data_IF_794420101359
#
_entry.id   IF_794420101359
#
_cell.length_a   1.000
_cell.length_b   1.000
_cell.length_c   1.000
_cell.angle_alpha   90.00
_cell.angle_beta   90.00
_cell.angle_gamma   90.00
#
_symmetry.space_group_name_H-M   'P 1'
#
loop_
_entity.id
_entity.type
_entity.pdbx_description
1 polymer ?
#
# COMPACT_ATOMS: atom_id res chain seq x y z
N UNK A 1 -64.57 -12.21 23.53
CA UNK A 1 -63.55 -11.32 23.25
C UNK A 1 -62.34 -11.82 23.83
N UNK A 2 -61.36 -12.09 22.63
CA UNK A 2 -60.28 -12.91 22.92
C UNK A 2 -59.81 -11.52 22.38
N UNK A 3 -58.44 -11.19 23.29
CA UNK A 3 -57.49 -9.62 22.76
C UNK A 3 -56.39 -10.92 22.48
N UNK A 4 -55.72 -10.35 20.89
CA UNK A 4 -54.52 -11.27 20.45
C UNK A 4 -53.43 -10.42 20.54
N UNK A 5 -52.52 -10.82 21.58
CA UNK A 5 -51.26 -9.75 21.96
C UNK A 5 -50.60 -9.95 20.71
N UNK A 6 -50.17 -9.40 20.06
CA UNK A 6 -49.37 -9.66 18.54
C UNK A 6 -47.95 -9.14 19.64
N UNK A 7 -46.92 -9.89 19.50
CA UNK A 7 -45.86 -9.91 20.09
C UNK A 7 -44.51 -9.80 18.98
N UNK A 8 -44.29 -8.55 18.86
CA UNK A 8 -43.17 -8.10 17.56
C UNK A 8 -42.10 -8.69 18.37
N UNK A 9 -41.75 -9.71 17.69
CA UNK A 9 -40.35 -10.36 17.94
C UNK A 9 -38.97 -9.28 16.70
N UNK A 10 -38.47 -8.32 17.78
CA UNK A 10 -37.77 -7.71 17.38
C UNK A 10 -36.32 -8.57 17.02
N UNK A 11 -36.14 -8.80 15.86
CA UNK A 11 -34.90 -9.56 15.71
C UNK A 11 -33.70 -8.87 15.56
N UNK A 12 -33.08 -8.59 16.73
CA UNK A 12 -31.93 -7.73 16.35
C UNK A 12 -30.44 -8.41 15.78
N UNK A 13 -30.62 -8.17 14.16
CA UNK A 13 -29.52 -8.71 13.83
C UNK A 13 -28.18 -7.96 13.75
N UNK A 14 -27.18 -8.70 15.04
CA UNK A 14 -25.91 -8.44 15.20
C UNK A 14 -25.27 -8.88 13.55
N UNK A 15 -25.31 -7.58 12.78
CA UNK A 15 -24.19 -7.52 11.82
C UNK A 15 -22.57 -7.20 12.43
N UNK A 16 -21.97 -8.30 12.52
CA UNK A 16 -20.94 -8.76 12.89
C UNK A 16 -19.85 -8.04 11.92
N UNK A 17 -20.10 -6.81 11.66
CA UNK A 17 -18.76 -6.51 11.07
C UNK A 17 -17.42 -6.85 11.14
N UNK A 18 -17.44 -8.29 10.54
CA UNK A 18 -15.73 -8.53 10.22
C UNK A 18 -14.72 -7.48 9.70
N UNK A 19 -14.03 -7.17 10.72
CA UNK A 19 -12.56 -6.11 10.42
C UNK A 19 -11.78 -7.12 9.19
N UNK A 20 -11.88 -6.98 8.30
CA UNK A 20 -11.04 -7.19 7.09
C UNK A 20 -10.15 -6.42 7.17
N UNK A 21 -8.64 -7.52 7.66
CA UNK A 21 -7.62 -7.08 7.49
C UNK A 21 -6.79 -6.02 6.27
N UNK A 22 -7.60 -6.11 5.21
CA UNK A 22 -7.02 -5.79 4.07
C UNK A 22 -8.14 -5.41 3.11
N UNK A 23 -8.28 -4.05 2.76
CA UNK A 23 -9.23 -3.53 2.33
C UNK A 23 -9.01 -3.38 0.56
N UNK A 24 -7.76 -4.23 -0.08
CA UNK A 24 -7.73 -4.16 -1.54
C UNK A 24 -8.02 -6.08 -1.97
N UNK A 25 -8.63 -6.14 -2.81
CA UNK A 25 -8.80 -7.29 -3.54
C UNK A 25 -7.90 -7.39 -5.19
N UNK A 26 -7.15 -8.54 -5.42
CA UNK A 26 -6.71 -8.66 -6.95
C UNK A 26 -7.60 -8.24 -7.62
N UNK A 27 -7.20 -7.57 -8.93
CA UNK A 27 -7.80 -6.98 -10.15
C UNK A 27 -8.86 -5.65 -9.84
N UNK A 28 -9.39 -5.53 -8.43
CA UNK A 28 -9.62 -4.46 -7.95
C UNK A 28 -9.00 -3.27 -7.94
N UNK A 29 -9.04 -1.98 -8.00
CA UNK A 29 -8.86 -0.52 -7.94
C UNK A 29 -8.49 -0.05 -5.95
N UNK A 30 -7.41 -0.18 -6.31
CA UNK A 30 -6.60 0.58 -4.76
C UNK A 30 -7.52 1.63 -4.29
N UNK A 31 -7.49 1.85 -3.25
CA UNK A 31 -7.94 2.88 -2.23
C UNK A 31 -6.91 4.45 -3.01
N UNK A 32 -7.08 5.41 -3.06
CA UNK A 32 -6.37 6.40 -3.33
C UNK A 32 -5.31 6.69 -1.97
N UNK A 33 -3.85 6.61 -2.31
CA UNK A 33 -2.68 7.50 -1.61
C UNK A 33 -2.64 8.44 -0.95
N UNK A 34 -3.24 8.76 0.38
CA UNK A 34 -3.29 10.31 1.23
C UNK A 34 -2.16 10.21 1.62
N UNK A 35 -1.09 10.77 1.35
CA UNK A 35 0.16 11.87 1.77
C UNK A 35 -0.83 12.69 2.08
N UNK A 36 0.04 13.27 2.98
CA UNK A 36 0.42 14.94 3.25
C UNK A 36 1.60 15.78 2.76
N UNK A 37 2.47 15.38 2.70
CA UNK A 37 3.47 15.71 1.74
C UNK A 37 4.74 14.54 1.25
N UNK A 38 5.01 14.98 0.36
CA UNK A 38 6.29 14.20 -0.91
C UNK A 38 7.82 14.61 -0.09
N UNK A 39 8.53 13.59 0.52
CA UNK A 39 9.56 14.50 0.60
C UNK A 39 10.41 15.08 -0.70
N UNK A 40 11.40 16.18 0.15
CA UNK A 40 11.88 17.10 -1.52
C UNK A 40 10.85 17.43 -2.37
N UNK A 41 9.73 17.07 -2.09
CA UNK A 41 8.31 17.89 -2.85
C UNK A 41 8.36 16.88 -4.06
N UNK A 42 9.45 15.75 -3.73
CA UNK A 42 9.41 14.98 -5.46
C UNK A 42 7.77 13.87 -5.37
N UNK A 43 6.87 14.62 -6.23
CA UNK A 43 5.94 13.93 -7.09
C UNK A 43 6.01 12.41 -7.45
N UNK A 44 5.63 11.72 -7.27
CA UNK A 44 5.69 10.49 -8.46
C UNK A 44 5.23 11.12 -9.63
N UNK A 45 6.22 10.68 -10.47
CA UNK A 45 5.84 10.73 -12.05
C UNK A 45 4.85 9.69 -12.56
N UNK A 46 4.24 9.77 -13.69
CA UNK A 46 3.29 8.82 -14.32
C UNK A 46 4.21 7.64 -14.78
N UNK A 47 3.54 5.73 -14.59
CA UNK A 47 4.39 5.05 -14.93
C UNK A 47 3.54 4.15 -15.58
N UNK A 48 3.44 3.18 -16.22
CA UNK A 48 2.76 1.75 -16.83
C UNK A 48 2.30 0.67 -15.44
N UNK A 49 3.09 0.54 -14.65
CA UNK A 49 2.84 0.23 -13.47
C UNK A 49 3.63 0.68 -11.80
N UNK A 50 3.13 0.78 -10.83
CA UNK A 50 3.49 1.16 -9.39
C UNK A 50 3.42 0.53 -8.44
N UNK A 51 5.01 0.43 -7.84
CA UNK A 51 4.51 -0.09 -6.69
C UNK A 51 4.70 0.51 -5.44
N UNK A 52 3.55 0.39 -4.58
CA UNK A 52 3.64 0.65 -3.22
C UNK A 52 4.03 -0.24 -2.31
N UNK A 53 4.95 0.10 -1.59
CA UNK A 53 5.75 0.34 -0.25
C UNK A 53 5.45 0.53 0.96
N UNK A 54 4.88 -0.21 1.91
CA UNK A 54 4.57 0.20 3.24
C UNK A 54 5.65 0.34 4.34
N UNK A 55 6.42 1.23 4.83
CA UNK A 55 7.80 1.10 5.37
C UNK A 55 7.97 1.56 6.74
N UNK A 56 8.50 0.56 7.56
CA UNK A 56 8.59 1.17 9.11
C UNK A 56 10.04 0.79 9.30
N UNK A 57 10.98 2.35 9.65
CA UNK A 57 12.30 2.48 9.46
C UNK A 57 12.44 1.21 10.90
N UNK A 58 11.84 0.68 11.80
CA UNK A 58 12.36 0.09 13.14
C UNK A 58 12.47 -1.61 12.54
N UNK A 59 11.79 -1.63 11.69
CA UNK A 59 11.90 -3.40 11.08
C UNK A 59 12.83 -4.15 9.96
N UNK A 60 13.66 -4.73 9.89
CA UNK A 60 14.92 -4.74 9.15
C UNK A 60 14.78 -5.21 7.88
N UNK A 61 13.27 -6.16 8.05
CA UNK A 61 13.13 -6.78 6.32
C UNK A 61 12.56 -5.41 5.57
N UNK A 62 11.72 -4.24 6.25
CA UNK A 62 11.82 -3.12 5.62
C UNK A 62 12.44 -2.78 5.03
N UNK A 63 13.79 -2.42 5.33
CA UNK A 63 15.24 -1.86 5.11
C UNK A 63 15.41 -2.87 3.51
N UNK A 64 15.65 -4.13 3.90
CA UNK A 64 15.57 -4.98 3.28
C UNK A 64 14.95 -5.44 1.79
N UNK A 65 13.61 -5.05 1.84
CA UNK A 65 12.91 -4.64 0.70
C UNK A 65 13.11 -3.46 -0.08
N UNK A 66 12.88 -2.35 0.35
CA UNK A 66 13.66 -1.28 0.02
C UNK A 66 14.99 -1.55 -0.59
N UNK A 67 16.41 -2.19 -0.42
CA UNK A 67 17.36 -2.10 -1.19
C UNK A 67 16.79 -3.19 -2.43
N UNK A 68 16.21 -4.04 -2.06
CA UNK A 68 15.44 -5.35 -3.53
C UNK A 68 14.56 -4.16 -4.72
N UNK A 69 13.98 -3.36 -3.93
CA UNK A 69 13.39 -2.07 -4.67
C UNK A 69 14.05 -1.56 -5.88
N UNK A 70 15.15 -0.86 -5.30
CA UNK A 70 16.15 -0.43 -5.91
C UNK A 70 16.66 -0.40 -6.49
N UNK A 71 17.15 -1.93 -6.67
CA UNK A 71 17.81 -3.17 -8.15
C UNK A 71 16.55 -3.24 -8.79
N UNK A 72 15.49 -3.68 -8.43
CA UNK A 72 14.31 -3.84 -9.54
C UNK A 72 14.27 -2.57 -10.48
N UNK A 73 14.40 -1.44 -9.43
CA UNK A 73 13.58 0.30 -10.16
C UNK A 73 14.90 0.32 -11.64
N UNK A 74 16.55 -0.18 -11.14
CA UNK A 74 17.57 0.33 -11.54
C UNK A 74 17.40 -0.22 -13.02
N UNK A 75 16.75 -1.55 -13.00
CA UNK A 75 16.67 -2.42 -14.04
C UNK A 75 15.77 -2.42 -15.14
N UNK A 76 14.46 -1.94 -14.39
CA UNK A 76 12.91 -1.96 -15.36
C UNK A 76 13.08 -0.85 -15.80
N UNK A 77 13.96 0.07 -15.98
CA UNK A 77 13.91 1.47 -16.45
C UNK A 77 12.60 2.42 -16.44
N UNK A 78 11.95 2.52 -17.49
CA UNK A 78 10.86 3.44 -17.19
C UNK A 78 9.48 3.25 -17.27
N UNK A 79 9.58 1.86 -16.83
CA UNK A 79 8.17 0.82 -17.07
C UNK A 79 7.69 0.82 -15.34
N UNK A 80 8.47 0.75 -14.19
CA UNK A 80 8.21 0.80 -13.35
C UNK A 80 8.22 1.98 -12.37
N UNK A 81 7.27 2.23 -11.75
CA UNK A 81 7.82 3.20 -10.40
C UNK A 81 7.40 2.77 -8.57
N UNK A 82 8.05 3.16 -7.99
CA UNK A 82 8.08 2.76 -6.94
C UNK A 82 7.28 4.19 -5.92
N UNK A 83 6.61 3.70 -5.23
CA UNK A 83 6.13 4.66 -4.24
C UNK A 83 6.25 4.38 -2.88
N UNK A 84 7.29 4.82 -2.44
CA UNK A 84 7.26 4.03 -0.43
C UNK A 84 6.59 5.47 0.34
N UNK A 85 5.76 4.91 1.29
CA UNK A 85 4.81 5.36 2.01
C UNK A 85 5.09 4.93 3.55
N UNK A 86 5.43 6.18 4.50
CA UNK A 86 5.52 6.04 5.81
C UNK A 86 4.19 6.76 6.43
N UNK A 87 4.65 6.54 7.81
CA UNK A 87 3.87 7.45 9.41
C UNK A 87 4.47 7.86 9.83
N UNK A 88 5.67 7.52 9.90
CA UNK A 88 6.77 7.72 10.91
C UNK A 88 7.05 9.65 10.49
N UNK A 89 7.47 10.02 12.09
CA UNK A 89 8.31 11.58 11.72
C UNK A 89 8.66 11.41 10.92
N UNK A 90 8.82 13.00 9.65
CA UNK A 90 9.59 13.27 8.83
C UNK A 90 10.96 13.65 9.40
N UNK A 91 10.82 14.12 9.96
CA UNK A 91 12.08 14.58 10.55
C UNK A 91 13.22 13.49 11.36
N UNK A 92 12.66 12.73 11.37
CA UNK A 92 13.43 11.26 11.82
C UNK A 92 13.71 10.68 10.20
N UNK A 93 12.28 10.14 9.88
CA UNK A 93 12.65 9.32 8.35
C UNK A 93 13.08 10.25 7.15
N UNK A 94 13.24 11.20 7.06
CA UNK A 94 13.36 11.89 5.85
C UNK A 94 15.09 11.47 5.47
N UNK A 95 16.23 11.64 6.67
CA UNK A 95 17.10 11.13 6.28
C UNK A 95 17.73 9.50 5.49
N UNK A 96 16.90 8.87 6.16
CA UNK A 96 17.10 7.26 6.31
C UNK A 96 16.46 7.38 4.73
N UNK A 97 15.06 7.72 3.86
CA UNK A 97 14.45 7.55 3.12
C UNK A 97 15.08 8.67 1.88
N UNK A 98 16.14 9.42 2.03
CA UNK A 98 16.40 10.39 0.82
C UNK A 98 17.54 9.95 -0.10
N UNK A 99 18.39 8.59 0.28
CA UNK A 99 19.03 8.21 -0.50
C UNK A 99 17.69 7.08 -1.40
N UNK A 100 16.88 6.71 -1.40
CA UNK A 100 16.09 5.83 -2.45
C UNK A 100 15.20 6.76 -3.30
N UNK A 101 15.40 8.21 -3.26
CA UNK A 101 14.80 9.15 -3.84
C UNK A 101 15.60 9.01 -5.74
N UNK A 102 14.82 8.64 -6.39
CA UNK A 102 15.37 9.04 -8.06
C UNK A 102 14.41 9.07 -8.53
N UNK A 103 14.13 9.45 -9.94
CA UNK A 103 13.15 9.70 -11.29
C UNK A 103 12.07 8.91 -11.04
N UNK A 104 12.49 7.06 -10.49
CA UNK A 104 11.37 6.57 -10.61
C UNK A 104 10.75 6.19 -8.85
N UNK A 105 11.68 6.79 -7.77
CA UNK A 105 10.89 6.62 -6.35
C UNK A 105 11.09 7.28 -6.02
N UNK A 106 9.47 7.80 -5.36
CA UNK A 106 8.90 8.98 -4.39
C UNK A 106 8.70 8.21 -3.17
N UNK A 107 8.62 9.31 -2.07
CA UNK A 107 8.63 9.01 -0.50
C UNK A 107 7.40 9.99 -0.42
N UNK A 108 6.41 9.46 0.32
CA UNK A 108 5.67 9.98 0.79
C UNK A 108 5.21 9.94 2.19
N UNK A 109 5.15 11.26 3.01
CA UNK A 109 5.18 11.13 4.08
C UNK A 109 4.09 11.91 5.14
N UNK A 110 3.48 10.84 5.90
CA UNK A 110 2.42 11.50 7.29
C UNK A 110 1.09 10.19 6.47
N UNK A 111 1.42 9.65 5.91
CA UNK A 111 0.84 8.23 4.91
C UNK A 111 -0.12 7.33 6.25
N UNK A 112 -0.70 7.90 7.79
CA UNK A 112 -1.53 7.32 8.57
C UNK A 112 -2.73 6.85 7.75
N UNK A 113 -3.19 7.79 7.20
CA UNK A 113 -4.78 7.54 6.31
C UNK A 113 -4.09 6.39 5.08
N UNK A 114 -3.34 6.23 4.61
CA UNK A 114 -3.16 5.24 3.45
C UNK A 114 -2.83 4.27 3.99
N UNK A 115 -2.26 4.14 5.22
CA UNK A 115 -2.05 2.65 6.08
C UNK A 115 -3.56 2.00 6.52
N UNK A 116 -4.28 2.99 6.97
CA UNK A 116 -5.75 2.61 7.20
C UNK A 116 -6.67 2.30 6.17
N UNK A 117 -6.72 3.36 4.78
CA UNK A 117 -7.27 2.70 3.63
C UNK A 117 -6.54 1.19 3.01
N UNK A 118 -5.52 1.02 3.07
CA UNK A 118 -5.07 -0.45 2.73
C UNK A 118 -5.50 -1.60 3.51
N UNK A 119 -5.99 -1.20 4.65
CA UNK A 119 -5.37 -2.37 5.27
C UNK A 119 -4.45 -2.50 5.82
N UNK A 120 -3.44 -2.28 5.94
CA UNK A 120 -1.72 -3.31 6.43
C UNK A 120 -2.12 -3.09 7.80
N UNK A 121 -2.07 -4.71 8.07
CA UNK A 121 -1.77 -5.42 9.22
C UNK A 121 -0.65 -6.04 9.32
N UNK A 122 0.52 -5.53 8.79
CA UNK A 122 2.01 -6.25 8.68
C UNK A 122 3.07 -5.47 7.71
N UNK A 123 4.55 -5.57 7.75
CA UNK A 123 5.10 -4.86 7.34
C UNK A 123 6.57 -5.71 6.70
N UNK A 124 7.48 -5.51 6.14
CA UNK A 124 6.88 -4.97 5.18
C UNK A 124 5.65 -5.56 4.37
N UNK A 125 4.61 -4.12 3.52
CA UNK A 125 3.53 -5.20 2.83
C UNK A 125 3.67 -3.68 1.26
N UNK A 126 3.24 -4.60 -0.08
CA UNK A 126 3.34 -3.72 -0.81
C UNK A 126 2.60 -4.19 -1.56
N UNK A 127 2.19 -3.15 -2.71
CA UNK A 127 1.03 -3.61 -3.59
C UNK A 127 1.56 -3.14 -5.03
N UNK A 128 1.57 -4.16 -5.83
CA UNK A 128 1.77 -3.87 -7.46
C UNK A 128 -0.14 -3.55 -8.32
N UNK A 129 0.70 -2.41 -8.78
CA UNK A 129 -0.87 -1.84 -9.30
C UNK A 129 -0.37 -1.71 -10.73
N UNK A 130 -1.39 -1.38 -11.88
CA UNK A 130 -1.56 -1.01 -13.17
C UNK A 130 -1.89 0.18 -13.52
N UNK A 131 -1.66 0.92 -14.99
CA UNK A 131 -1.76 2.60 -15.16
C UNK A 131 -3.68 2.73 -14.70
N UNK A 132 -4.16 2.25 -14.61
CA UNK A 132 -5.40 2.29 -14.11
C UNK A 132 -6.08 2.07 -12.59
N UNK A 133 -4.91 1.75 -11.52
CA UNK A 133 -4.45 1.78 -10.27
C UNK A 133 -5.12 0.22 -9.82
N UNK A 134 -5.50 -0.58 -10.56
CA UNK A 134 -5.77 -2.00 -10.46
C UNK A 134 -5.09 -2.33 -9.98
N UNK A 135 -5.16 -3.68 -8.87
CA UNK A 135 -4.16 -4.27 -7.90
C UNK A 135 -3.73 -5.53 -9.00
N UNK A 136 -2.64 -5.68 -9.12
CA UNK A 136 -2.12 -6.71 -10.22
C UNK A 136 -1.38 -7.70 -9.08
N UNK A 137 -0.88 -7.27 -8.15
CA UNK A 137 -0.18 -8.46 -6.75
C UNK A 137 -0.33 -7.43 -5.56
N UNK A 138 -0.60 -8.43 -4.53
CA UNK A 138 -0.07 -7.47 -3.02
C UNK A 138 0.58 -8.69 -2.24
N UNK A 139 1.25 -8.67 -0.98
CA UNK A 139 1.51 -9.30 -0.16
C UNK A 139 3.04 -8.71 0.57
N UNK A 140 3.70 -9.53 0.97
CA UNK A 140 5.16 -9.22 1.43
C UNK A 140 5.90 -9.08 0.39
N UNK A 141 6.17 -8.13 1.06
CA UNK A 141 7.55 -7.13 -0.24
C UNK A 141 8.61 -8.06 0.13
N UNK A 142 9.28 -8.77 0.81
CA UNK A 142 10.49 -9.77 0.62
C UNK A 142 10.22 -11.04 -0.57
N UNK A 143 8.91 -10.76 -0.95
CA UNK A 143 9.12 -12.42 -1.88
C UNK A 143 9.05 -11.30 -3.28
N UNK A 144 8.94 -9.87 -3.48
CA UNK A 144 9.00 -9.20 -4.59
C UNK A 144 10.17 -9.66 -5.30
N UNK A 145 10.28 -9.85 -6.83
CA UNK A 145 11.32 -9.78 -7.88
C UNK A 145 10.68 -9.75 -9.30
N UNK A 146 11.62 -9.08 -10.32
CA UNK A 146 11.45 -8.96 -11.78
C UNK A 146 10.47 -9.88 -12.02
N UNK A 147 11.17 -11.34 -12.31
CA UNK A 147 9.78 -12.03 -12.46
C UNK A 147 8.61 -12.12 -11.95
N UNK A 148 7.97 -11.95 -10.40
CA UNK A 148 6.63 -11.62 -10.10
C UNK A 148 6.39 -10.64 -11.07
N UNK A 149 7.06 -9.63 -11.02
CA UNK A 149 6.94 -8.35 -11.37
C UNK A 149 6.23 -7.94 -13.10
N UNK A 150 7.04 -8.77 -13.98
CA UNK A 150 6.58 -9.13 -15.28
C UNK A 150 5.57 -10.15 -15.50
N UNK A 151 5.22 -11.10 -14.80
CA UNK A 151 4.37 -11.81 -14.92
C UNK A 151 3.26 -11.38 -14.56
N UNK A 152 3.09 -10.81 -13.55
CA UNK A 152 1.86 -9.72 -12.92
C UNK A 152 1.52 -8.62 -14.02
N UNK A 153 2.03 -8.22 -15.01
CA UNK A 153 2.14 -7.08 -16.17
C UNK A 153 2.16 -7.69 -17.29
N UNK A 154 1.37 -8.92 -17.34
CA UNK A 154 1.91 -9.56 -18.89
C UNK A 154 0.40 -9.54 -18.71
#
# INVERSE_FOLDING_TARGET
MKKVLLIWLLAAGFASAGATAQNIALGERVPELKTQTWLDNRQPEPAPTTYIEFFHSTNPACKTSLERLKEITGKSGTKLRVIVVTKEDPAKIAPLLRPYLSERNSVGLNAEKSFTAFGVSYLPFGVLTDAKNRTLWMGNSLQINEKLIEQSTR
#
